data_IF_821664852482
#
_entry.id   IF_821664852482
#
_cell.length_a   1.000
_cell.length_b   1.000
_cell.length_c   1.000
_cell.angle_alpha   90.00
_cell.angle_beta   90.00
_cell.angle_gamma   90.00
#
_symmetry.space_group_name_H-M   'P 1'
#
loop_
_entity.id
_entity.type
_entity.pdbx_description
1 polymer ?
#
# COMPACT_ATOMS: atom_id res chain seq x y z
N UNK A 1 -11.39 -3.09 -4.03
CA UNK A 1 -13.25 -2.52 -3.62
C UNK A 1 -12.72 -1.11 -3.56
N UNK A 2 -13.37 -0.16 -4.08
CA UNK A 2 -13.83 1.06 -4.18
C UNK A 2 -15.42 1.86 -3.03
N UNK A 3 -15.00 1.94 -2.19
CA UNK A 3 -16.61 2.71 -1.10
C UNK A 3 -16.66 3.77 -1.64
N UNK A 4 -17.61 4.36 -1.93
CA UNK A 4 -17.96 6.17 -2.15
C UNK A 4 -19.13 5.94 -1.03
N UNK A 5 -19.00 7.12 -0.38
CA UNK A 5 -19.67 8.03 0.76
C UNK A 5 -19.16 9.40 0.82
N UNK A 6 -20.52 10.02 0.29
CA UNK A 6 -20.87 11.74 1.14
C UNK A 6 -19.49 12.69 0.17
N UNK A 7 -18.92 12.56 -0.95
CA UNK A 7 -18.29 12.99 -1.98
C UNK A 7 -16.80 12.40 -1.28
N UNK A 8 -16.85 11.66 -0.78
CA UNK A 8 -15.53 10.47 -0.55
C UNK A 8 -15.11 8.78 -1.25
N UNK A 9 -14.19 9.25 -1.21
CA UNK A 9 -13.87 7.98 -2.54
C UNK A 9 -12.31 7.17 -1.60
N UNK A 10 -12.80 5.96 -1.10
CA UNK A 10 -12.32 5.28 -0.14
C UNK A 10 -11.34 4.51 -1.23
N UNK A 11 -9.82 4.14 -1.34
CA UNK A 11 -9.63 2.75 -2.87
C UNK A 11 -8.97 1.83 -1.25
N UNK A 12 -10.07 1.03 -1.14
CA UNK A 12 -9.17 -0.53 -0.71
C UNK A 12 -8.39 -1.35 -1.73
N UNK A 13 -7.61 -1.23 -1.60
CA UNK A 13 -6.36 -2.80 -2.27
C UNK A 13 -6.53 -3.81 -1.64
N UNK A 14 -7.77 -4.56 -1.88
CA UNK A 14 -8.20 -5.38 -1.00
C UNK A 14 -6.86 -6.84 -0.70
N UNK A 15 -6.64 -6.72 0.36
CA UNK A 15 -6.28 -8.33 1.34
C UNK A 15 -6.91 -8.58 1.85
N UNK A 16 -7.63 -9.54 2.42
CA UNK A 16 -7.93 -10.35 3.34
C UNK A 16 -7.64 -11.57 2.97
N UNK A 17 -6.22 -12.91 3.58
CA UNK A 17 -5.77 -13.62 2.96
C UNK A 17 -4.58 -13.20 2.37
N UNK A 18 -3.13 -14.04 2.72
CA UNK A 18 -1.96 -14.04 2.57
C UNK A 18 -1.71 -13.94 0.97
N UNK A 19 -0.75 -12.88 1.21
CA UNK A 19 0.25 -12.37 0.00
C UNK A 19 -0.66 -12.53 -1.23
N UNK A 20 -2.07 -11.47 -1.67
CA UNK A 20 -2.19 -11.28 -2.66
C UNK A 20 -1.10 -9.96 -3.52
N UNK A 21 -0.36 -10.64 -4.21
CA UNK A 21 0.51 -9.89 -5.09
C UNK A 21 -0.58 -9.17 -6.20
N UNK A 22 -0.71 -8.24 -5.85
CA UNK A 22 -1.55 -7.04 -6.91
C UNK A 22 0.04 -6.90 -7.72
N UNK A 23 0.64 -8.15 -8.06
CA UNK A 23 1.59 -7.37 -9.34
C UNK A 23 0.70 -7.56 -10.52
N UNK A 24 -0.24 -6.56 -10.81
CA UNK A 24 -0.31 -6.13 -12.01
C UNK A 24 0.08 -5.07 -12.23
N UNK A 25 0.43 -3.93 -11.55
CA UNK A 25 0.67 -2.58 -11.94
C UNK A 25 2.05 -2.53 -12.55
N UNK A 26 1.89 -2.68 -14.05
CA UNK A 26 2.64 -2.03 -14.93
C UNK A 26 3.11 -0.58 -14.25
N UNK A 27 3.95 -0.15 -15.14
CA UNK A 27 4.07 1.07 -14.54
C UNK A 27 3.02 2.02 -15.08
N UNK A 28 2.63 1.78 -16.32
CA UNK A 28 1.46 2.37 -16.85
C UNK A 28 0.37 2.00 -16.55
N UNK A 29 -0.01 1.10 -15.44
CA UNK A 29 -1.54 1.22 -15.06
C UNK A 29 -0.95 1.61 -13.66
N UNK A 30 -0.36 2.36 -13.19
CA UNK A 30 -0.08 3.70 -11.99
C UNK A 30 -0.13 4.80 -12.50
N UNK A 31 -0.03 5.22 -13.85
CA UNK A 31 -0.42 6.76 -13.95
C UNK A 31 -1.61 6.70 -14.99
N UNK A 32 -2.01 5.59 -15.64
CA UNK A 32 -3.91 5.81 -15.52
C UNK A 32 -4.54 5.80 -14.23
N UNK A 33 -4.33 5.38 -13.34
CA UNK A 33 -4.80 4.83 -11.68
C UNK A 33 -4.57 6.46 -11.27
N UNK A 34 -3.70 7.35 -11.52
CA UNK A 34 -3.15 8.65 -11.40
C UNK A 34 -4.08 9.89 -11.83
N UNK A 35 -3.86 9.35 -13.31
CA UNK A 35 -4.95 10.28 -14.03
C UNK A 35 -6.71 9.97 -13.76
N UNK A 36 -7.24 8.99 -13.23
CA UNK A 36 -8.84 8.23 -12.86
C UNK A 36 -8.64 9.21 -11.44
N UNK A 37 -7.68 9.13 -10.53
CA UNK A 37 -7.82 9.81 -9.18
C UNK A 37 -7.83 11.22 -9.40
N UNK A 38 -7.07 12.11 -10.28
CA UNK A 38 -6.29 13.59 -10.43
C UNK A 38 -8.15 13.96 -10.61
N UNK A 39 -8.85 13.28 -11.54
CA UNK A 39 -10.35 13.19 -11.94
C UNK A 39 -11.36 13.12 -10.90
N UNK A 40 -10.79 12.65 -9.75
CA UNK A 40 -11.85 12.71 -8.65
C UNK A 40 -11.76 13.97 -7.54
N UNK A 41 -9.90 14.41 -8.18
CA UNK A 41 -9.74 15.40 -6.95
C UNK A 41 -10.12 16.37 -7.67
N UNK A 42 -10.21 16.54 -9.22
CA UNK A 42 -10.46 18.42 -9.44
C UNK A 42 -12.59 17.82 -9.35
N UNK A 43 -12.90 17.04 -9.27
CA UNK A 43 -14.65 17.15 -8.71
C UNK A 43 -14.47 17.22 -7.64
N UNK A 44 -13.51 17.37 -6.23
CA UNK A 44 -13.67 18.02 -4.95
C UNK A 44 -14.08 16.41 -4.19
N UNK A 45 -13.87 15.62 -4.76
CA UNK A 45 -13.69 13.95 -3.93
C UNK A 45 -12.36 14.02 -2.97
N UNK A 46 -13.08 13.76 -1.64
CA UNK A 46 -11.78 13.15 -0.26
C UNK A 46 -11.06 12.20 -0.70
N UNK A 47 -10.07 11.64 -1.47
CA UNK A 47 -9.56 10.05 -1.46
C UNK A 47 -8.39 9.57 -0.55
N UNK A 48 -9.04 8.71 0.14
CA UNK A 48 -7.69 8.06 0.92
C UNK A 48 -7.63 6.90 0.28
N UNK A 49 -6.07 6.00 0.13
CA UNK A 49 -5.36 5.29 -0.41
C UNK A 49 -5.36 4.30 0.97
N UNK A 50 -5.48 3.22 0.77
CA UNK A 50 -5.58 1.81 1.65
C UNK A 50 -5.24 1.12 1.24
N UNK A 51 -4.35 -0.29 1.86
CA UNK A 51 -3.66 -1.42 1.56
C UNK A 51 -2.60 -2.06 2.25
N UNK A 52 -2.36 -3.09 2.01
CA UNK A 52 -1.72 -4.00 3.20
C UNK A 52 -0.63 -4.68 2.12
N UNK A 53 0.58 -4.96 3.13
CA UNK A 53 1.58 -5.72 2.12
C UNK A 53 2.45 -4.64 1.02
N UNK A 54 2.30 -5.32 0.08
CA UNK A 54 2.31 -4.47 -1.58
C UNK A 54 1.60 -3.42 -1.45
N UNK A 55 0.49 -3.27 -1.82
CA UNK A 55 -0.80 -2.75 -1.56
C UNK A 55 -0.43 -1.40 -0.82
N UNK A 56 0.01 -1.54 0.29
CA UNK A 56 0.67 -0.33 1.46
C UNK A 56 1.76 0.42 0.63
N UNK A 57 2.47 -0.13 0.36
CA UNK A 57 3.80 0.32 -0.83
C UNK A 57 2.91 1.63 -2.17
N UNK A 58 1.79 0.65 -2.50
CA UNK A 58 1.30 1.79 -3.55
C UNK A 58 0.21 2.41 -3.43
N UNK A 59 -0.09 2.50 -2.00
CA UNK A 59 -1.25 3.16 -1.17
C UNK A 59 -0.32 4.67 -1.19
N UNK A 60 1.08 4.25 -0.44
CA UNK A 60 1.95 5.67 -0.34
C UNK A 60 2.54 6.17 -0.84
N UNK A 61 2.82 5.09 -2.57
CA UNK A 61 2.97 6.07 -3.41
C UNK A 61 2.08 6.86 -4.42
N UNK A 62 0.84 6.21 -4.42
CA UNK A 62 -0.28 7.39 -4.83
C UNK A 62 -0.72 8.67 -4.48
N UNK A 63 -0.62 8.37 -2.58
CA UNK A 63 -0.83 9.54 -1.74
C UNK A 63 0.26 10.33 -1.94
N UNK A 64 1.81 10.16 -2.12
CA UNK A 64 2.66 11.23 -2.19
C UNK A 64 2.01 11.49 -3.78
N UNK A 65 1.99 11.17 -5.00
CA UNK A 65 1.81 12.36 -5.90
C UNK A 65 0.27 12.99 -5.95
N UNK A 66 -0.74 12.57 -5.23
CA UNK A 66 -1.79 13.52 -5.37
C UNK A 66 -2.18 14.07 -3.85
N UNK A 67 -1.18 13.94 -2.99
CA UNK A 67 -1.18 15.09 -1.98
C UNK A 67 -2.58 14.36 -0.80
N UNK A 68 -2.98 13.28 -0.99
CA UNK A 68 -4.03 12.23 -0.34
C UNK A 68 -3.36 11.69 0.82
N UNK A 69 -3.87 11.28 1.61
CA UNK A 69 -3.99 10.07 2.81
C UNK A 69 -3.67 8.65 2.94
N UNK A 70 -2.91 8.21 3.27
CA UNK A 70 -2.26 6.52 3.24
C UNK A 70 -2.26 5.97 4.62
N UNK A 71 -3.03 5.10 4.42
CA UNK A 71 -3.34 3.95 5.32
C UNK A 71 -2.60 2.68 4.75
N UNK A 72 -1.78 2.19 5.41
CA UNK A 72 -0.79 1.07 4.97
C UNK A 72 -0.85 -0.05 6.04
N UNK A 73 -1.68 -1.24 5.73
CA UNK A 73 -1.48 -2.35 6.23
C UNK A 73 -0.26 -3.38 6.27
N UNK A 74 0.65 -3.40 7.19
CA UNK A 74 1.93 -4.98 7.38
C UNK A 74 2.33 -4.39 5.94
N UNK A 75 3.04 -3.30 5.82
CA UNK A 75 3.43 -2.80 4.58
C UNK A 75 4.48 -3.29 4.13
N UNK A 76 4.87 -3.69 2.95
CA UNK A 76 6.06 -4.00 2.16
C UNK A 76 7.40 -3.18 1.87
N UNK A 77 7.73 -2.79 3.15
CA UNK A 77 8.12 -1.29 3.36
C UNK A 77 10.25 -1.14 2.34
N UNK A 78 10.28 -2.34 2.38
CA UNK A 78 12.07 -2.38 1.67
C UNK A 78 11.86 -3.53 0.53
N UNK A 79 11.86 -3.17 -0.23
CA UNK A 79 11.66 -4.69 -1.34
C UNK A 79 12.48 -4.65 -2.18
N UNK A 80 13.72 -3.28 -2.93
CA UNK A 80 14.13 -3.41 -3.87
C UNK A 80 15.42 -4.86 -3.90
N UNK A 81 16.17 -4.96 -3.00
CA UNK A 81 16.55 -6.63 -2.70
C UNK A 81 15.43 -7.90 -2.36
N UNK A 82 14.28 -7.96 -2.05
CA UNK A 82 14.02 -9.01 -1.95
C UNK A 82 13.15 -9.22 -3.28
N UNK A 83 12.34 -8.28 -4.23
CA UNK A 83 11.61 -8.71 -5.08
C UNK A 83 12.58 -9.52 -6.56
N UNK A 84 13.42 -9.22 -6.49
CA UNK A 84 14.07 -9.87 -7.44
C UNK A 84 14.50 -11.62 -7.31
N UNK A 85 14.00 -11.67 -5.86
CA UNK A 85 14.39 -13.38 -5.42
C UNK A 85 12.92 -13.99 -5.88
N UNK A 86 11.80 -13.61 -6.50
CA UNK A 86 10.60 -13.76 -6.40
C UNK A 86 10.58 -13.98 -8.27
N UNK A 87 11.53 -13.23 -9.26
CA UNK A 87 11.83 -13.40 -10.51
C UNK A 87 11.34 -14.86 -11.44
N UNK A 88 10.12 -15.25 -12.07
CA UNK A 88 10.00 -16.48 -12.72
C UNK A 88 8.53 -16.21 -12.70
N UNK A 89 7.67 -17.41 -13.27
CA UNK A 89 6.26 -17.38 -13.28
C UNK A 89 5.80 -18.07 -12.08
N UNK A 90 4.90 -17.14 -11.35
CA UNK A 90 3.93 -17.06 -9.79
C UNK A 90 2.82 -17.71 -10.62
N UNK A 91 1.59 -17.86 -9.93
CA UNK A 91 0.09 -17.85 -10.00
C UNK A 91 -0.46 -16.99 -9.93
N UNK A 92 -1.50 -16.43 -10.72
CA UNK A 92 -2.04 -15.13 -10.13
C UNK A 92 -3.21 -15.74 -9.48
N UNK A 93 -3.17 -15.50 -8.11
CA UNK A 93 -3.91 -16.23 -7.42
C UNK A 93 -5.58 -15.40 -7.14
N UNK A 94 -5.98 -14.69 -8.02
CA UNK A 94 -6.98 -14.06 -8.57
C UNK A 94 -7.38 -14.76 -9.41
N UNK A 95 -6.86 -14.87 -10.60
CA UNK A 95 -7.20 -15.60 -11.95
C UNK A 95 -6.87 -17.06 -11.79
N UNK A 96 -5.99 -17.49 -11.14
CA UNK A 96 -5.55 -18.53 -11.49
C UNK A 96 -4.33 -18.77 -12.47
N UNK A 97 -4.44 -17.64 -13.33
CA UNK A 97 -3.96 -17.49 -14.60
C UNK A 97 -2.36 -17.33 -13.91
N UNK A 98 -1.14 -17.86 -14.92
CA UNK A 98 0.28 -17.61 -14.67
C UNK A 98 0.69 -16.15 -14.99
N UNK A 99 1.45 -15.77 -13.93
CA UNK A 99 1.55 -14.30 -13.99
C UNK A 99 3.49 -14.45 -13.81
N UNK A 100 3.86 -13.58 -15.33
CA UNK A 100 5.83 -13.49 -15.26
C UNK A 100 6.00 -12.44 -14.76
N UNK A 101 6.55 -12.66 -13.32
CA UNK A 101 7.40 -11.74 -12.62
C UNK A 101 8.58 -11.60 -12.98
N UNK A 102 9.18 -10.39 -13.54
CA UNK A 102 10.76 -10.18 -14.22
C UNK A 102 11.48 -9.16 -13.83
N UNK A 103 12.79 -9.04 -14.02
CA UNK A 103 13.48 -7.74 -13.94
C UNK A 103 12.82 -6.46 -13.90
N UNK A 104 12.41 -5.95 -15.43
CA UNK A 104 11.49 -4.71 -15.42
C UNK A 104 10.24 -4.70 -14.48
N UNK A 105 9.88 -5.45 -13.52
CA UNK A 105 9.35 -4.91 -12.42
C UNK A 105 9.83 -4.65 -11.44
N UNK A 106 10.71 -5.55 -10.99
CA UNK A 106 11.87 -5.20 -9.74
C UNK A 106 12.42 -3.87 -9.97
N UNK A 107 12.78 -3.07 -11.33
CA UNK A 107 13.45 -1.86 -11.78
C UNK A 107 12.29 -1.34 -11.28
N UNK A 108 10.99 -1.02 -11.81
CA UNK A 108 9.69 -0.44 -11.61
C UNK A 108 10.06 0.52 -10.31
N UNK A 109 9.66 -0.99 -9.07
CA UNK A 109 9.77 -0.27 -7.83
C UNK A 109 11.00 0.73 -7.63
N UNK A 110 12.32 0.00 -7.79
CA UNK A 110 13.67 0.65 -7.28
C UNK A 110 13.24 2.68 -8.07
N UNK A 111 12.41 2.24 -8.87
CA UNK A 111 12.25 3.86 -9.53
C UNK A 111 10.98 4.64 -8.67
N UNK A 112 10.22 4.17 -7.92
CA UNK A 112 9.22 4.31 -7.17
C UNK A 112 9.69 5.13 -5.93
N UNK A 113 10.82 3.74 -5.30
CA UNK A 113 12.04 3.97 -4.25
C UNK A 113 13.05 5.82 -4.39
N UNK A 114 13.35 5.91 -5.53
CA UNK A 114 13.91 6.88 -5.97
C UNK A 114 12.80 8.46 -5.66
N UNK A 115 11.70 8.16 -6.07
CA UNK A 115 10.92 9.38 -6.31
C UNK A 115 10.51 9.64 -4.71
N UNK A 116 10.67 8.31 -3.75
CA UNK A 116 9.64 8.49 -2.94
C UNK A 116 11.13 9.46 -2.22
N UNK A 117 12.75 9.33 -1.83
CA UNK A 117 13.82 9.77 -1.33
C UNK A 117 13.53 11.49 -1.86
N UNK A 118 13.08 11.66 -3.30
CA UNK A 118 12.99 13.06 -3.84
C UNK A 118 12.30 14.00 -3.28
N UNK A 119 10.94 13.30 -3.24
CA UNK A 119 9.91 13.85 -3.16
C UNK A 119 10.29 14.81 -1.70
N UNK A 120 9.52 16.04 -2.08
CA UNK A 120 8.90 17.25 -1.17
C UNK A 120 7.77 17.27 0.06
N UNK A 121 7.09 16.20 -0.96
CA UNK A 121 4.93 16.32 -1.10
C UNK A 121 5.21 15.55 0.52
N UNK A 122 4.91 16.54 1.55
CA UNK A 122 4.14 15.28 3.05
C UNK A 122 2.96 14.95 2.44
N UNK A 123 2.64 13.74 3.12
CA UNK A 123 1.54 13.07 3.04
C UNK A 123 1.35 12.67 4.75
N UNK A 124 0.06 12.66 5.02
CA UNK A 124 -0.52 12.22 5.87
C UNK A 124 -0.55 10.38 5.86
N UNK A 125 0.44 9.48 6.63
CA UNK A 125 0.18 8.37 6.55
C UNK A 125 0.03 7.96 8.06
N UNK A 126 -1.21 6.91 7.52
CA UNK A 126 -1.51 6.19 8.95
C UNK A 126 -0.64 3.95 8.83
N UNK A 127 -0.08 3.66 9.97
CA UNK A 127 0.43 2.08 9.62
C UNK A 127 0.38 1.39 10.48
N UNK A 128 -0.57 0.66 10.15
CA UNK A 128 -0.90 -0.82 11.04
C UNK A 128 -0.45 -2.09 11.00
N UNK A 129 0.45 -2.43 12.39
CA UNK A 129 1.27 -3.52 12.29
C UNK A 129 0.97 -4.50 13.04
N UNK A 130 1.01 -5.38 12.67
CA UNK A 130 1.12 -6.94 13.60
C UNK A 130 2.49 -6.84 14.09
N UNK A 131 3.38 -7.25 14.32
CA UNK A 131 4.31 -7.88 14.98
C UNK A 131 5.01 -9.21 15.11
N UNK A 132 4.14 -10.00 15.13
CA UNK A 132 4.50 -11.24 14.48
C UNK A 132 4.34 -12.00 13.96
N UNK A 133 4.21 -10.94 12.20
CA UNK A 133 4.79 -11.77 11.15
C UNK A 133 5.82 -12.33 10.72
N UNK A 134 6.08 -13.56 10.11
CA UNK A 134 7.24 -13.62 9.79
C UNK A 134 7.58 -13.50 8.17
N UNK A 135 6.89 -12.82 7.76
CA UNK A 135 7.07 -12.74 6.17
C UNK A 135 7.48 -10.97 5.91
N UNK A 136 7.31 -9.84 7.23
CA UNK A 136 7.69 -8.56 7.27
C UNK A 136 8.38 -7.80 8.38
N UNK A 137 9.57 -7.64 8.50
CA UNK A 137 10.10 -6.82 8.95
C UNK A 137 9.23 -5.90 9.57
N UNK A 138 8.21 -6.06 10.67
CA UNK A 138 7.61 -4.95 11.62
C UNK A 138 8.43 -4.37 11.93
N UNK A 139 9.72 -4.46 12.60
CA UNK A 139 10.96 -3.54 13.10
C UNK A 139 11.22 -2.46 12.32
N UNK A 140 11.51 -2.78 11.46
CA UNK A 140 12.39 -2.60 10.41
C UNK A 140 11.33 -0.80 9.59
N UNK A 141 10.08 -1.96 9.58
CA UNK A 141 9.00 -0.76 9.23
C UNK A 141 8.54 0.37 10.24
N UNK A 142 8.41 0.15 11.93
CA UNK A 142 8.33 0.67 12.86
C UNK A 142 9.60 1.77 12.68
N UNK A 143 10.64 1.50 12.85
CA UNK A 143 11.94 2.26 12.86
C UNK A 143 11.64 2.86 11.63
N UNK A 144 11.75 2.96 10.93
CA UNK A 144 11.48 4.19 9.34
C UNK A 144 10.60 4.57 9.26
N UNK A 145 9.35 4.61 9.71
CA UNK A 145 7.94 5.20 9.94
C UNK A 145 7.48 5.94 11.16
N UNK A 146 8.22 5.20 12.26
CA UNK A 146 7.81 6.32 13.39
C UNK A 146 7.61 7.96 13.95
N UNK A 147 8.86 8.32 13.16
CA UNK A 147 9.03 9.81 12.93
C UNK A 147 7.92 10.65 11.49
N UNK A 148 7.61 9.89 10.83
CA UNK A 148 7.02 10.05 9.51
C UNK A 148 5.40 9.86 9.16
N UNK A 149 5.22 8.82 10.20
CA UNK A 149 3.30 8.53 10.14
C UNK A 149 3.23 8.29 11.42
N UNK A 150 1.73 8.45 11.62
CA UNK A 150 1.00 7.69 13.05
C UNK A 150 0.86 5.94 12.94
N UNK A 151 1.80 5.10 13.63
CA UNK A 151 2.41 4.14 13.33
C UNK A 151 1.22 3.62 14.67
N UNK A 152 0.54 2.16 14.44
CA UNK A 152 -0.52 1.56 15.16
C UNK A 152 0.07 0.19 15.46
N UNK A 153 0.44 -0.33 16.49
CA UNK A 153 1.53 -1.58 16.65
C UNK A 153 0.18 -2.54 17.14
N UNK A 154 0.54 -3.75 17.04
CA UNK A 154 -0.38 -4.98 17.48
C UNK A 154 0.28 -6.00 18.03
N UNK A 155 1.10 -6.51 19.35
CA UNK A 155 1.16 -7.34 19.60
C UNK A 155 0.52 -9.12 19.29
N UNK A 156 1.47 -9.73 18.50
CA UNK A 156 0.83 -11.09 17.81
C UNK A 156 0.97 -11.30 16.70
N UNK A 157 -0.35 -11.41 16.06
CA UNK A 157 -1.08 -11.70 15.00
C UNK A 157 -0.40 -12.19 13.49
N UNK A 158 -0.43 -12.01 12.14
CA UNK A 158 0.30 -12.53 11.35
C UNK A 158 0.52 -11.65 9.89
N UNK A 159 0.89 -12.12 8.42
CA UNK A 159 1.03 -11.53 7.59
C UNK A 159 -0.06 -10.77 7.02
N UNK A 160 -0.95 -11.46 7.49
CA UNK A 160 -2.43 -11.20 6.79
C UNK A 160 -3.37 -10.24 7.80
N UNK A 161 -2.88 -9.74 8.79
CA UNK A 161 -3.53 -8.86 10.02
C UNK A 161 -4.55 -9.20 10.53
N UNK A 162 -3.92 -9.92 11.25
CA UNK A 162 -5.56 -10.17 12.27
C UNK A 162 -6.25 -9.24 12.93
N UNK A 163 -5.69 -7.70 13.35
CA UNK A 163 -6.10 -7.06 14.08
C UNK A 163 -6.90 -6.33 13.64
N UNK A 164 -7.88 -6.51 12.19
CA UNK A 164 -8.16 -5.43 11.30
C UNK A 164 -9.50 -4.88 12.50
N UNK A 165 -10.23 -5.86 13.06
CA UNK A 165 -11.42 -5.41 13.78
C UNK A 165 -10.98 -4.13 15.10
N UNK A 166 -9.97 -4.19 15.78
CA UNK A 166 -9.47 -3.39 16.31
C UNK A 166 -9.25 -2.12 15.93
N UNK A 167 -8.37 -2.19 14.46
CA UNK A 167 -7.97 -1.02 14.21
C UNK A 167 -8.64 -0.32 13.06
N UNK A 168 -10.29 -0.61 13.24
CA UNK A 168 -11.55 0.10 12.55
C UNK A 168 -11.60 1.50 12.86
N UNK A 169 -11.23 1.85 14.16
CA UNK A 169 -11.59 3.05 14.87
C UNK A 169 -10.67 3.38 14.61
N UNK A 170 -9.58 3.13 13.97
CA UNK A 170 -8.31 4.35 13.53
C UNK A 170 -8.56 4.22 12.00
N UNK A 171 -8.73 3.55 11.29
CA UNK A 171 -8.98 3.74 10.07
C UNK A 171 -10.23 4.72 9.86
N UNK A 172 -10.67 4.42 10.28
CA UNK A 172 -12.52 5.68 10.38
C UNK A 172 -11.87 6.69 10.56
N UNK A 173 -11.24 7.17 11.65
CA UNK A 173 -10.60 8.53 12.41
C UNK A 173 -9.85 8.79 11.10
N UNK A 174 -9.10 8.17 10.43
CA UNK A 174 -8.18 8.88 9.20
C UNK A 174 -9.29 9.12 7.90
N UNK A 175 -10.12 8.83 7.84
CA UNK A 175 -11.55 8.22 6.40
C UNK A 175 -11.92 9.66 6.83
N UNK A 176 -12.44 9.73 8.06
CA UNK A 176 -13.28 10.80 8.67
C UNK A 176 -13.20 12.41 8.89
N UNK A 177 -11.61 12.05 8.82
CA UNK A 177 -11.06 13.49 9.49
C UNK A 177 -10.91 14.78 8.79
#
# INVERSE_FOLDING_TARGET
MIFFQKNRIIVLGALFGTISLRLNLKYRQIEDMLLQWNQCLDKSFDVVFMGSSMGGFASEYLAMKTGCKAIMINPAITRGELLPQFIGVTENYETAQPYSWNQEHCNQYGKYEQEFINSKQCIDRTILLDMAGELIDSENSLLKYKDKANVVTYAGGSHSFEHIRRALAVIERVIFS
#
